data_IF_673547714743
#
_entry.id   IF_673547714743
#
_cell.length_a   1.000
_cell.length_b   1.000
_cell.length_c   1.000
_cell.angle_alpha   90.00
_cell.angle_beta   90.00
_cell.angle_gamma   90.00
#
_symmetry.space_group_name_H-M   'P 1'
#
loop_
_entity.id
_entity.type
_entity.pdbx_description
1 polymer ?
#
# COMPACT_ATOMS: atom_id res chain seq x y z
N UNK A 1 -33.72 34.50 30.40
CA UNK A 1 -34.13 33.65 29.18
C UNK A 1 -33.63 33.10 28.12
N UNK A 2 -31.90 32.82 28.15
CA UNK A 2 -31.18 32.27 26.88
C UNK A 2 -30.31 31.33 26.95
N UNK A 3 -30.67 30.75 28.49
CA UNK A 3 -29.56 29.34 29.29
C UNK A 3 -30.21 27.79 28.97
N UNK A 4 -31.29 27.45 28.49
CA UNK A 4 -31.86 26.59 28.31
C UNK A 4 -31.87 25.93 26.92
N UNK A 5 -31.57 27.22 25.88
CA UNK A 5 -31.88 26.38 24.48
C UNK A 5 -30.16 25.91 24.03
N UNK A 6 -29.02 25.86 25.12
CA UNK A 6 -27.53 25.26 24.64
C UNK A 6 -27.67 24.10 25.17
N UNK A 7 -27.71 23.99 26.33
CA UNK A 7 -27.96 22.36 26.92
C UNK A 7 -28.81 21.44 26.42
N UNK A 8 -29.59 21.76 25.58
CA UNK A 8 -30.87 20.92 24.92
C UNK A 8 -30.14 20.52 23.67
N UNK A 9 -29.93 21.62 23.03
CA UNK A 9 -28.90 21.13 21.72
C UNK A 9 -28.14 20.12 21.71
N UNK A 10 -27.07 20.50 22.73
CA UNK A 10 -26.15 19.58 23.40
C UNK A 10 -26.46 17.96 23.61
N UNK A 11 -27.41 17.79 24.34
CA UNK A 11 -27.94 16.84 24.73
C UNK A 11 -28.38 15.90 23.30
N UNK A 12 -28.94 16.16 22.60
CA UNK A 12 -29.87 16.19 21.40
C UNK A 12 -28.82 15.39 20.55
N UNK A 13 -27.44 15.98 20.24
CA UNK A 13 -26.33 16.01 19.19
C UNK A 13 -25.76 14.71 19.74
N UNK A 14 -25.33 14.52 21.32
CA UNK A 14 -24.73 13.80 21.57
C UNK A 14 -25.82 12.36 21.29
N UNK A 15 -27.13 12.13 21.86
CA UNK A 15 -27.77 10.96 21.59
C UNK A 15 -28.06 10.70 20.31
N UNK A 16 -28.39 11.49 19.61
CA UNK A 16 -28.36 11.09 17.62
C UNK A 16 -26.90 10.47 16.98
N UNK A 17 -25.62 11.36 17.94
CA UNK A 17 -24.16 10.24 17.52
C UNK A 17 -24.03 8.95 17.91
N UNK A 18 -24.58 8.53 19.11
CA UNK A 18 -24.15 7.30 20.04
C UNK A 18 -25.83 6.69 19.28
N UNK A 19 -26.78 7.17 18.51
CA UNK A 19 -27.56 5.98 18.18
C UNK A 19 -27.30 5.56 16.64
N UNK A 20 -26.52 6.42 15.99
CA UNK A 20 -26.12 6.44 14.39
C UNK A 20 -24.38 5.48 14.78
N UNK A 21 -24.16 5.47 16.03
CA UNK A 21 -22.95 4.95 15.94
C UNK A 21 -23.31 3.22 16.65
N UNK A 22 -24.12 3.06 17.56
CA UNK A 22 -25.03 1.63 17.51
C UNK A 22 -25.41 1.30 16.51
N UNK A 23 -26.09 1.73 15.50
CA UNK A 23 -26.60 1.27 14.29
C UNK A 23 -25.80 0.67 13.20
N UNK A 24 -24.72 1.07 13.44
CA UNK A 24 -23.72 1.02 12.73
C UNK A 24 -22.63 0.04 12.88
N UNK A 25 -22.44 -0.25 13.87
CA UNK A 25 -21.85 -1.62 14.87
C UNK A 25 -23.04 -2.71 14.72
N UNK A 26 -24.19 -2.65 15.11
CA UNK A 26 -24.88 -3.67 14.42
C UNK A 26 -25.02 -4.24 13.64
N UNK A 27 -25.08 -3.01 12.31
CA UNK A 27 -25.33 -3.63 10.48
C UNK A 27 -23.53 -4.23 10.37
N UNK A 28 -22.24 -3.77 11.32
CA UNK A 28 -21.34 -4.53 11.08
C UNK A 28 -21.15 -6.11 11.49
N UNK A 29 -21.71 -6.41 12.83
CA UNK A 29 -21.52 -7.33 13.37
C UNK A 29 -22.76 -8.34 12.43
N UNK A 30 -24.00 -7.83 11.65
CA UNK A 30 -24.66 -8.60 11.26
C UNK A 30 -24.20 -9.27 9.91
N UNK A 31 -23.09 -8.34 9.13
CA UNK A 31 -22.66 -8.99 8.18
C UNK A 31 -21.37 -9.79 8.11
N UNK A 32 -20.95 -9.58 9.02
CA UNK A 32 -19.51 -10.22 9.36
C UNK A 32 -19.75 -11.39 8.98
N UNK A 33 -20.63 -12.61 9.58
CA UNK A 33 -20.37 -13.92 9.06
C UNK A 33 -20.04 -14.16 7.51
N UNK A 34 -20.51 -13.58 6.92
CA UNK A 34 -20.48 -13.45 5.25
C UNK A 34 -19.25 -12.94 5.02
N UNK A 35 -18.85 -11.70 5.25
CA UNK A 35 -17.54 -11.06 5.29
C UNK A 35 -16.41 -11.78 5.68
N UNK A 36 -16.29 -12.33 6.13
CA UNK A 36 -15.51 -13.18 7.59
C UNK A 36 -15.01 -14.91 5.85
N UNK A 37 -16.50 -15.32 5.62
CA UNK A 37 -16.23 -16.25 4.67
C UNK A 37 -15.96 -15.66 2.80
N UNK A 38 -15.77 -14.45 2.71
CA UNK A 38 -15.51 -13.92 1.64
C UNK A 38 -13.83 -13.61 1.68
N UNK A 39 -13.17 -12.72 2.95
CA UNK A 39 -12.32 -13.35 3.44
C UNK A 39 -11.55 -14.21 2.96
N UNK A 40 -11.54 -15.56 3.75
CA UNK A 40 -11.23 -17.22 4.04
C UNK A 40 -10.87 -17.51 2.53
N UNK A 41 -12.20 -17.21 1.59
CA UNK A 41 -12.08 -17.14 -0.03
C UNK A 41 -11.01 -16.86 -0.95
N UNK A 42 -11.31 -15.41 -0.44
CA UNK A 42 -10.00 -14.55 -1.31
C UNK A 42 -8.37 -14.99 -0.85
N UNK A 43 -8.41 -14.99 0.15
CA UNK A 43 -7.31 -15.50 0.93
C UNK A 43 -6.11 -16.84 0.96
N UNK A 44 -7.58 -18.05 0.02
CA UNK A 44 -7.08 -19.41 -0.79
C UNK A 44 -6.79 -19.21 -2.21
N UNK A 45 -7.29 -18.06 -2.39
CA UNK A 45 -7.23 -17.95 -3.70
C UNK A 45 -6.64 -16.47 -4.18
N UNK A 46 -5.37 -16.34 -3.69
CA UNK A 46 -4.53 -15.12 -4.58
C UNK A 46 -4.16 -15.49 -6.20
N UNK A 47 -3.88 -14.47 -6.48
CA UNK A 47 -4.27 -13.59 -7.85
C UNK A 47 -2.72 -13.07 -8.14
N UNK A 48 -1.68 -12.84 -8.85
CA UNK A 48 -0.73 -12.06 -8.86
C UNK A 48 -1.08 -11.20 -9.87
N UNK A 49 -0.35 -9.45 -9.90
CA UNK A 49 -0.26 -8.42 -10.68
C UNK A 49 -0.96 -9.05 -12.10
N UNK A 50 -1.86 -8.34 -12.26
CA UNK A 50 -3.07 -8.28 -13.57
C UNK A 50 -3.08 -9.79 -13.86
N UNK A 51 -3.09 -10.61 -13.25
CA UNK A 51 -3.64 -12.12 -13.30
C UNK A 51 -5.12 -11.83 -12.52
N UNK A 52 -5.75 -11.20 -11.41
CA UNK A 52 -6.44 -10.78 -10.95
C UNK A 52 -7.97 -11.31 -11.49
N UNK A 53 -8.20 -12.37 -12.73
CA UNK A 53 -9.37 -12.61 -12.98
C UNK A 53 -10.46 -13.17 -12.46
N UNK A 54 -9.85 -13.82 -11.87
CA UNK A 54 -11.26 -14.65 -10.66
C UNK A 54 -11.42 -14.13 -9.66
N UNK A 55 -10.86 -13.04 -8.78
CA UNK A 55 -10.52 -11.86 -7.74
C UNK A 55 -12.19 -11.41 -8.40
N UNK A 56 -11.32 -10.59 -9.27
CA UNK A 56 -12.72 -9.77 -10.29
C UNK A 56 -13.66 -10.37 -10.35
N UNK A 57 -13.95 -11.43 -10.88
CA UNK A 57 -14.97 -11.86 -11.05
C UNK A 57 -16.40 -12.07 -9.93
N UNK A 58 -15.63 -12.36 -8.53
CA UNK A 58 -16.36 -12.56 -7.76
C UNK A 58 -16.91 -11.49 -7.02
N UNK A 59 -15.64 -10.04 -6.76
CA UNK A 59 -16.43 -9.17 -6.19
C UNK A 59 -17.04 -8.10 -6.68
N UNK A 60 -16.91 -8.80 -8.64
CA UNK A 60 -18.22 -7.68 -9.76
C UNK A 60 -19.50 -8.63 -9.58
N UNK A 61 -19.30 -9.96 -9.30
CA UNK A 61 -20.64 -10.86 -9.29
C UNK A 61 -21.78 -10.39 -7.80
N UNK A 62 -20.63 -9.58 -6.19
CA UNK A 62 -21.18 -9.65 -5.39
C UNK A 62 -21.83 -8.11 -5.79
N UNK A 63 -20.93 -7.32 -6.21
CA UNK A 63 -21.48 -5.61 -5.90
C UNK A 63 -22.66 -5.52 -7.26
N UNK A 64 -22.80 -6.56 -8.28
CA UNK A 64 -24.29 -6.44 -8.73
C UNK A 64 -25.16 -6.99 -8.34
N UNK A 65 -25.70 -7.71 -6.97
CA UNK A 65 -26.01 -8.06 -6.47
C UNK A 65 -27.08 -7.37 -5.22
N UNK A 66 -25.86 -5.81 -5.31
CA UNK A 66 -25.90 -5.00 -4.06
C UNK A 66 -26.71 -4.11 -4.88
N UNK A 67 -26.81 -3.88 -6.42
CA UNK A 67 -27.11 -2.93 -7.30
C UNK A 67 -26.30 -1.69 -7.73
N UNK A 68 -25.04 -2.13 -7.56
CA UNK A 68 -23.99 -1.36 -8.16
C UNK A 68 -24.25 -1.74 -9.99
N UNK A 69 -23.84 -0.52 -10.72
CA UNK A 69 -23.42 -0.86 -12.35
C UNK A 69 -22.10 -1.00 -11.80
N UNK A 70 -21.62 -2.07 -12.74
CA UNK A 70 -20.35 -2.64 -12.53
C UNK A 70 -19.71 -2.98 -13.63
N UNK A 71 -18.55 -2.64 -13.87
CA UNK A 71 -17.68 -2.62 -15.32
C UNK A 71 -16.79 -3.72 -14.66
N UNK A 72 -15.86 -4.41 -15.60
CA UNK A 72 -14.34 -4.99 -15.51
C UNK A 72 -13.63 -4.73 -16.53
N UNK A 73 -12.39 -4.92 -15.85
CA UNK A 73 -11.61 -5.10 -16.93
C UNK A 73 -10.79 -3.59 -17.32
N UNK A 74 -11.26 -2.52 -16.68
CA UNK A 74 -10.51 -1.23 -16.52
C UNK A 74 -8.90 -1.38 -15.75
N UNK A 75 -8.03 -1.21 -16.89
CA UNK A 75 -6.72 -0.94 -16.33
C UNK A 75 -6.50 -2.31 -16.58
N UNK A 76 -6.94 -3.32 -17.53
CA UNK A 76 -6.61 -5.08 -17.82
C UNK A 76 -7.51 -5.62 -16.63
N UNK A 77 -7.03 -5.93 -15.23
CA UNK A 77 -8.22 -6.78 -14.30
C UNK A 77 -9.12 -5.99 -13.44
N UNK A 78 -9.10 -4.82 -13.17
CA UNK A 78 -9.48 -3.79 -12.45
C UNK A 78 -10.90 -4.17 -12.46
N UNK A 79 -11.45 -3.05 -11.55
CA UNK A 79 -13.68 -3.01 -11.11
C UNK A 79 -13.75 -1.93 -11.17
N UNK A 80 -14.42 -1.04 -11.59
CA UNK A 80 -15.06 -0.15 -11.42
C UNK A 80 -16.69 0.01 -11.03
N UNK A 81 -17.39 0.14 -10.02
CA UNK A 81 -19.08 0.10 -9.74
C UNK A 81 -19.44 1.39 -9.60
N UNK A 82 -20.29 1.88 -9.77
CA UNK A 82 -20.98 3.08 -9.40
C UNK A 82 -22.70 2.63 -8.77
N UNK A 83 -22.86 3.08 -7.79
CA UNK A 83 -24.08 3.58 -7.28
C UNK A 83 -24.31 4.94 -7.05
N UNK A 84 -25.12 5.14 -7.81
CA UNK A 84 -25.82 6.41 -7.84
C UNK A 84 -27.03 6.58 -6.64
N UNK A 85 -27.42 7.94 -5.88
CA UNK A 85 -28.02 7.70 -4.85
C UNK A 85 -28.68 9.23 -4.61
N UNK A 86 -29.73 10.06 -5.90
CA UNK A 86 -29.33 11.72 -5.80
C UNK A 86 -28.54 12.47 -5.97
N UNK A 87 -28.66 13.60 -5.87
CA UNK A 87 -27.54 14.44 -6.10
C UNK A 87 -26.65 14.82 -5.11
N UNK A 88 -25.69 15.09 -5.31
CA UNK A 88 -24.71 15.32 -4.34
C UNK A 88 -22.85 14.78 -4.51
N UNK A 89 -21.83 14.73 -4.17
CA UNK A 89 -20.64 14.50 -4.19
C UNK A 89 -20.80 13.05 -5.07
N UNK A 90 -19.07 12.60 -5.47
CA UNK A 90 -18.75 11.46 -5.90
C UNK A 90 -17.78 11.50 -5.28
N UNK A 91 -17.78 10.28 -4.23
CA UNK A 91 -16.70 9.52 -3.31
C UNK A 91 -16.32 8.29 -4.11
N UNK A 92 -15.12 8.50 -4.41
CA UNK A 92 -14.43 7.18 -4.82
C UNK A 92 -13.98 6.52 -3.62
N UNK A 93 -13.97 5.21 -3.13
CA UNK A 93 -13.39 4.26 -2.17
C UNK A 93 -12.53 3.21 -3.21
N UNK A 94 -11.01 2.94 -2.93
CA UNK A 94 -10.58 2.12 -4.19
C UNK A 94 -9.77 0.99 -2.86
N UNK A 95 -9.89 -0.28 -3.63
CA UNK A 95 -9.27 -1.21 -2.79
C UNK A 95 -8.03 -1.83 -3.93
N UNK A 96 -7.06 -2.58 -3.45
CA UNK A 96 -6.01 -3.37 -3.96
C UNK A 96 -6.80 -5.00 -4.44
N UNK A 97 -6.16 -5.70 -5.42
CA UNK A 97 -6.79 -7.21 -5.70
C UNK A 97 -5.87 -8.01 -5.91
N UNK A 98 -4.48 -7.67 -5.74
CA UNK A 98 -3.45 -8.50 -6.43
C UNK A 98 -3.09 -8.54 -4.93
N UNK A 99 -1.63 -10.10 -5.31
CA UNK A 99 -1.11 -10.70 -4.08
C UNK A 99 0.06 -10.81 -5.05
N UNK A 100 1.46 -11.41 -3.76
CA UNK A 100 2.66 -11.55 -3.94
C UNK A 100 3.16 -12.87 -4.22
N UNK A 101 4.47 -12.81 -5.16
CA UNK A 101 5.17 -14.31 -5.18
C UNK A 101 5.63 -15.05 -3.61
N UNK A 102 4.91 -15.35 -2.71
CA UNK A 102 5.57 -15.82 -1.29
C UNK A 102 4.68 -16.84 -1.32
N UNK A 103 5.24 -18.10 -0.15
CA UNK A 103 5.40 -19.14 -0.13
C UNK A 103 4.87 -19.29 0.94
N UNK A 104 3.61 -19.34 1.72
CA UNK A 104 2.74 -18.55 2.58
C UNK A 104 3.04 -19.45 3.92
N UNK A 105 3.28 -19.60 5.09
CA UNK A 105 3.94 -20.58 6.36
C UNK A 105 2.87 -19.96 7.54
N UNK A 106 1.92 -19.38 6.97
CA UNK A 106 0.68 -18.94 8.35
C UNK A 106 0.26 -19.72 9.33
N UNK A 107 0.85 -20.93 8.80
CA UNK A 107 -0.38 -22.32 9.13
C UNK A 107 -1.77 -21.78 9.44
N UNK A 108 -2.31 -20.61 8.89
CA UNK A 108 -3.96 -20.85 9.07
C UNK A 108 -4.37 -22.10 8.42
N UNK A 109 -5.39 -22.49 8.65
CA UNK A 109 -6.51 -23.51 7.94
C UNK A 109 -6.68 -23.57 6.79
N UNK A 110 -7.08 -22.40 6.35
CA UNK A 110 -7.26 -21.52 5.14
C UNK A 110 -6.00 -20.87 4.48
N UNK A 111 -4.80 -21.20 4.61
CA UNK A 111 -3.47 -20.87 3.99
C UNK A 111 -3.75 -21.10 2.38
N UNK A 112 -2.81 -20.35 1.94
CA UNK A 112 -2.86 -20.50 0.37
C UNK A 112 -1.75 -21.38 -0.33
N UNK A 113 -2.08 -22.34 -0.92
CA UNK A 113 -1.31 -22.96 -1.65
C UNK A 113 -0.95 -23.50 -3.40
N UNK A 114 -1.79 -22.22 -3.78
CA UNK A 114 -2.08 -21.71 -4.84
C UNK A 114 -0.43 -21.62 -5.61
N UNK A 115 -0.15 -21.98 -6.98
CA UNK A 115 0.88 -21.35 -7.72
C UNK A 115 0.33 -20.95 -8.90
N UNK A 116 1.56 -19.77 -9.28
CA UNK A 116 0.86 -19.01 -10.88
C UNK A 116 2.41 -18.42 -11.03
N UNK A 117 2.41 -18.48 -13.01
CA UNK A 117 3.32 -18.02 -13.32
C UNK A 117 3.93 -16.24 -13.25
N UNK A 118 4.52 -16.04 -12.59
CA UNK A 118 5.34 -14.41 -12.91
C UNK A 118 5.45 -13.94 -14.19
N UNK A 119 5.78 -12.83 -14.45
CA UNK A 119 6.27 -12.22 -15.74
C UNK A 119 7.89 -12.60 -16.16
N UNK A 120 7.94 -13.32 -15.58
CA UNK A 120 9.41 -14.26 -15.58
C UNK A 120 9.23 -15.76 -16.76
N UNK A 121 8.11 -15.99 -16.64
CA UNK A 121 7.42 -17.50 -16.81
C UNK A 121 7.99 -18.36 -15.12
N UNK A 122 8.10 -18.31 -14.54
CA UNK A 122 8.81 -19.02 -13.26
C UNK A 122 7.29 -19.32 -12.62
N UNK A 123 7.17 -20.44 -12.46
CA UNK A 123 5.71 -21.42 -11.47
C UNK A 123 7.00 -20.66 -9.67
N UNK A 124 5.81 -19.74 -9.26
CA UNK A 124 5.86 -19.66 -7.75
C UNK A 124 4.53 -19.67 -7.25
N UNK A 125 4.69 -19.81 -5.49
CA UNK A 125 4.12 -19.78 -4.78
C UNK A 125 2.92 -18.29 -4.57
N UNK A 126 1.87 -18.18 -4.58
CA UNK A 126 0.94 -17.13 -3.80
C UNK A 126 0.56 -16.66 -3.34
N UNK A 127 0.65 -15.46 -2.54
CA UNK A 127 0.02 -15.27 -0.68
C UNK A 127 -0.30 -13.93 -1.03
N UNK A 128 -1.39 -13.65 -0.15
CA UNK A 128 -2.14 -12.20 0.25
C UNK A 128 -1.09 -12.10 1.29
N UNK A 129 0.29 -11.45 1.06
CA UNK A 129 1.40 -11.45 1.80
C UNK A 129 1.14 -9.57 2.46
N UNK A 130 0.24 -8.83 1.95
CA UNK A 130 -0.01 -7.16 2.39
C UNK A 130 -1.16 -7.22 2.70
N UNK A 131 -2.09 -8.43 3.00
CA UNK A 131 -3.18 -8.05 3.24
C UNK A 131 -4.22 -7.42 2.32
N UNK A 132 -4.06 -7.07 0.80
CA UNK A 132 -5.41 -6.93 -0.05
C UNK A 132 -6.38 -8.03 0.37
N UNK A 133 -6.10 -8.71 1.02
CA UNK A 133 -8.05 -9.65 1.23
C UNK A 133 -8.58 -9.80 2.08
N UNK A 134 -7.82 -8.71 2.74
CA UNK A 134 -8.25 -7.79 4.29
C UNK A 134 -9.07 -6.53 3.18
N UNK A 135 -8.58 -6.15 2.90
CA UNK A 135 -9.12 -4.62 2.26
C UNK A 135 -10.13 -4.83 1.25
N UNK A 136 -10.26 -6.11 0.32
CA UNK A 136 -11.24 -6.51 -0.38
C UNK A 136 -12.19 -6.84 0.31
N UNK A 137 -12.28 -7.39 1.32
CA UNK A 137 -13.46 -8.24 1.99
C UNK A 137 -14.22 -7.06 2.69
N UNK A 138 -13.70 -5.88 3.60
CA UNK A 138 -13.62 -4.85 4.22
C UNK A 138 -14.34 -3.80 2.81
N UNK A 139 -13.61 -3.43 1.92
CA UNK A 139 -14.46 -2.99 1.29
C UNK A 139 -15.73 -3.22 0.53
N UNK A 140 -16.12 -5.13 -0.20
CA UNK A 140 -17.29 -5.27 -0.24
C UNK A 140 -18.12 -5.27 0.77
N UNK A 141 -17.18 -5.18 1.99
CA UNK A 141 -18.75 -5.13 3.29
C UNK A 141 -19.30 -3.80 3.62
N UNK A 142 -18.29 -2.87 3.22
CA UNK A 142 -19.12 -1.38 2.72
C UNK A 142 -19.78 -0.90 2.42
N UNK A 143 -19.59 -1.39 1.06
CA UNK A 143 -20.38 -2.00 -0.09
C UNK A 143 -21.91 -2.10 0.15
N UNK A 144 -21.70 -3.20 0.90
CA UNK A 144 -22.98 -3.97 1.43
C UNK A 144 -23.83 -2.80 2.45
N UNK A 145 -22.93 -2.62 3.26
CA UNK A 145 -23.52 -1.45 4.53
C UNK A 145 -23.81 -0.06 3.48
N UNK A 146 -23.17 0.48 2.24
CA UNK A 146 -23.92 2.03 1.62
C UNK A 146 -25.30 1.64 0.59
N UNK A 147 -25.03 0.47 0.36
CA UNK A 147 -26.53 -0.08 -0.53
C UNK A 147 -27.62 0.27 0.48
N UNK A 148 -27.84 -0.91 1.78
CA UNK A 148 -28.48 -1.30 2.32
C UNK A 148 -29.22 0.11 2.80
N UNK A 149 -28.04 1.48 3.37
CA UNK A 149 -28.63 2.41 3.76
C UNK A 149 -28.45 3.77 2.95
N UNK A 150 -29.32 3.83 1.89
CA UNK A 150 -29.05 4.42 1.22
C UNK A 150 -30.20 6.24 1.28
N UNK A 151 -30.80 5.65 2.43
CA UNK A 151 -31.93 6.64 3.47
C UNK A 151 -30.79 7.95 3.64
N UNK A 152 -29.53 7.10 4.19
CA UNK A 152 -29.03 7.96 5.14
C UNK A 152 -27.80 8.98 4.21
N UNK A 153 -27.41 8.69 3.03
CA UNK A 153 -26.47 9.28 1.95
C UNK A 153 -27.02 10.00 1.27
N UNK A 154 -26.23 10.98 -0.01
CA UNK A 154 -26.91 11.48 -1.01
C UNK A 154 -25.36 11.43 -2.08
N UNK A 155 -25.36 11.46 -3.00
CA UNK A 155 -24.65 11.30 -4.51
C UNK A 155 -24.37 9.89 -5.16
N UNK A 156 -22.73 9.86 -5.32
CA UNK A 156 -22.25 8.83 -6.58
C UNK A 156 -21.25 8.36 -5.39
N UNK A 157 -21.55 7.04 -4.79
CA UNK A 157 -20.34 6.41 -4.63
C UNK A 157 -19.51 5.63 -5.86
N UNK A 158 -18.08 5.41 -6.35
CA UNK A 158 -17.42 5.03 -7.34
C UNK A 158 -16.68 4.05 -6.25
N UNK A 159 -17.00 2.64 -6.58
CA UNK A 159 -15.70 1.39 -5.87
C UNK A 159 -14.92 0.82 -6.71
N UNK A 160 -13.37 1.31 -6.72
CA UNK A 160 -12.94 0.77 -7.41
C UNK A 160 -11.67 -0.30 -6.63
N UNK A 161 -11.62 -1.42 -7.68
CA UNK A 161 -11.02 -3.06 -7.39
C UNK A 161 -9.55 -2.44 -8.21
N UNK A 162 -8.39 -2.61 -7.69
CA UNK A 162 -7.47 -1.80 -8.44
C UNK A 162 -6.57 -2.35 -8.47
N UNK A 163 -6.30 -3.33 -9.98
CA UNK A 163 -4.79 -4.62 -9.91
C UNK A 163 -3.86 -3.85 -9.40
N UNK A 164 -2.60 -4.97 -9.60
CA UNK A 164 -1.56 -4.81 -9.58
C UNK A 164 -0.85 -3.50 -8.85
N UNK A 165 -1.06 -3.19 -7.53
CA UNK A 165 -0.45 -2.52 -6.53
C UNK A 165 1.03 -2.86 -6.08
N UNK A 166 1.15 -3.97 -6.03
CA UNK A 166 2.62 -4.53 -6.07
C UNK A 166 3.78 -3.93 -6.59
N UNK A 167 3.42 -3.87 -7.94
CA UNK A 167 4.53 -3.49 -8.72
C UNK A 167 4.25 -1.77 -9.28
N UNK A 168 3.55 -1.37 -8.28
CA UNK A 168 3.43 0.35 -8.54
C UNK A 168 3.05 0.74 -9.73
N UNK A 169 1.58 -0.59 -10.58
CA UNK A 169 1.44 0.01 -12.03
C UNK A 169 -0.41 -0.20 -12.37
N UNK A 170 -1.00 -0.17 -11.41
CA UNK A 170 -2.38 -0.60 -11.55
C UNK A 170 -3.03 0.60 -11.49
N UNK A 171 -2.92 1.71 -10.82
CA UNK A 171 -3.37 2.87 -10.95
C UNK A 171 -3.24 3.83 -12.39
N UNK A 172 -1.98 3.76 -12.24
CA UNK A 172 -1.89 4.20 -13.98
C UNK A 172 -2.20 3.49 -15.03
N UNK A 173 -2.56 2.22 -14.48
CA UNK A 173 -3.12 1.60 -16.19
C UNK A 173 -4.46 1.61 -16.17
N UNK A 174 -5.16 2.14 -14.78
CA UNK A 174 -6.63 2.54 -14.63
C UNK A 174 -6.77 3.96 -15.68
N UNK A 175 -6.10 4.75 -14.79
CA UNK A 175 -5.88 6.14 -15.27
C UNK A 175 -5.98 5.95 -16.63
N UNK A 176 -4.84 5.47 -17.15
CA UNK A 176 -4.78 5.51 -18.85
C UNK A 176 -5.76 4.80 -19.42
N UNK A 177 -6.41 4.01 -19.16
CA UNK A 177 -7.51 3.22 -19.54
C UNK A 177 -8.79 4.32 -19.16
N UNK A 178 -9.05 5.42 -18.78
CA UNK A 178 -9.93 6.32 -18.53
C UNK A 178 -10.30 6.33 -17.48
N UNK A 179 -10.09 6.08 -16.50
CA UNK A 179 -10.95 6.20 -15.27
C UNK A 179 -11.65 7.23 -14.97
N UNK A 180 -11.13 8.75 -15.27
CA UNK A 180 -12.03 9.82 -14.64
C UNK A 180 -11.87 10.48 -16.19
N UNK A 181 -12.33 9.81 -17.12
CA UNK A 181 -13.21 10.15 -18.24
C UNK A 181 -14.41 9.37 -18.90
N UNK A 182 -14.24 8.08 -18.50
CA UNK A 182 -15.23 6.86 -19.11
C UNK A 182 -16.22 7.17 -17.70
N UNK A 183 -15.87 7.32 -16.64
CA UNK A 183 -16.78 7.34 -15.45
C UNK A 183 -16.81 9.14 -14.51
N UNK A 184 -17.91 9.21 -13.79
CA UNK A 184 -17.83 10.42 -12.64
C UNK A 184 -16.14 10.06 -12.40
N UNK A 185 -16.07 11.18 -12.52
CA UNK A 185 -14.70 12.01 -11.77
C UNK A 185 -14.85 12.15 -10.22
N UNK A 186 -14.42 11.66 -9.64
CA UNK A 186 -14.51 12.25 -8.12
C UNK A 186 -13.92 13.03 -7.29
N UNK A 187 -14.97 13.91 -6.17
CA UNK A 187 -14.82 15.06 -5.53
C UNK A 187 -13.56 14.60 -4.86
N UNK A 188 -13.67 13.41 -4.50
CA UNK A 188 -12.92 12.74 -3.15
C UNK A 188 -12.30 11.81 -3.37
N UNK A 189 -11.09 10.72 -2.90
CA UNK A 189 -10.59 8.89 -3.32
C UNK A 189 -9.84 8.96 -1.76
N UNK A 190 -10.42 7.40 -1.48
CA UNK A 190 -9.76 7.46 -0.07
C UNK A 190 -9.60 5.88 -0.38
N UNK A 191 -8.56 5.29 0.39
CA UNK A 191 -8.42 4.28 0.23
C UNK A 191 -7.90 3.74 2.07
N UNK A 192 -7.99 2.37 2.30
CA UNK A 192 -7.47 2.33 3.67
C UNK A 192 -6.89 0.22 3.61
N UNK A 193 -5.55 0.43 3.94
CA UNK A 193 -4.46 -0.49 4.06
C UNK A 193 -4.38 -1.07 5.56
N UNK A 194 -3.98 -2.04 5.75
CA UNK A 194 -3.40 -2.56 6.78
C UNK A 194 -2.24 -1.90 7.52
N UNK A 195 -1.87 -2.54 8.96
CA UNK A 195 -0.80 -2.07 9.29
C UNK A 195 -0.42 -2.72 10.31
N UNK A 196 1.09 -3.46 10.36
CA UNK A 196 1.68 -4.13 11.69
C UNK A 196 2.03 -3.69 13.11
N UNK A 197 2.04 -2.47 12.70
CA UNK A 197 3.00 -0.89 14.17
C UNK A 197 1.49 -0.93 14.71
N UNK A 198 -0.10 -1.31 14.49
CA UNK A 198 -0.64 -0.91 15.65
C UNK A 198 -1.97 -2.52 15.94
N UNK A 199 -2.67 -1.87 16.94
CA UNK A 199 -3.42 -3.12 17.50
C UNK A 199 -4.50 -3.25 16.29
N UNK A 200 -5.19 -4.26 16.24
CA UNK A 200 -6.50 -4.43 15.12
C UNK A 200 -7.12 -3.99 15.43
N UNK A 201 -7.92 -3.14 14.65
CA UNK A 201 -9.04 -2.29 14.65
C UNK A 201 -8.41 -0.60 14.79
N UNK A 202 -7.82 -0.48 15.02
CA UNK A 202 -6.91 0.77 15.55
C UNK A 202 -6.60 1.37 14.22
N UNK A 203 -7.35 2.90 13.80
CA UNK A 203 -7.19 3.52 12.58
C UNK A 203 -6.23 4.30 12.76
N UNK A 204 -5.17 4.75 11.71
CA UNK A 204 -4.27 5.41 11.63
C UNK A 204 -4.59 6.67 10.84
N UNK A 205 -4.21 7.64 10.56
CA UNK A 205 -4.19 8.53 10.10
C UNK A 205 -3.18 9.65 9.88
N UNK A 206 -2.63 10.56 8.82
CA UNK A 206 -1.70 11.71 9.07
C UNK A 206 -1.98 12.52 7.65
N UNK A 207 -2.28 13.80 8.21
CA UNK A 207 -2.11 15.40 6.71
C UNK A 207 -0.78 14.92 6.55
N UNK A 208 -0.99 15.49 5.15
CA UNK A 208 0.04 15.55 4.65
C UNK A 208 0.65 14.44 3.31
N UNK A 209 2.07 14.48 3.69
CA UNK A 209 2.89 13.07 3.39
C UNK A 209 3.10 12.13 4.02
N UNK A 210 2.65 11.00 3.89
CA UNK A 210 2.26 9.88 4.29
C UNK A 210 2.67 8.79 3.70
N UNK A 211 3.65 8.42 2.71
CA UNK A 211 4.18 7.06 2.08
C UNK A 211 5.05 7.86 1.55
N UNK A 212 6.44 7.12 1.09
CA UNK A 212 7.43 7.30 0.42
C UNK A 212 7.32 6.98 -1.27
N UNK A 213 8.33 7.65 -1.91
CA UNK A 213 8.16 7.08 -3.40
C UNK A 213 9.55 6.01 -3.35
N UNK A 214 9.30 4.83 -4.14
CA UNK A 214 10.46 3.73 -4.68
C UNK A 214 10.42 3.92 -5.59
N UNK A 215 12.14 4.02 -5.79
CA UNK A 215 13.16 3.98 -7.05
C UNK A 215 13.65 2.50 -6.63
N UNK A 216 12.94 1.91 -8.10
CA UNK A 216 14.43 0.93 -8.59
C UNK A 216 15.72 1.89 -8.90
N UNK A 217 16.67 1.05 -8.69
CA UNK A 217 18.06 1.72 -9.32
C UNK A 217 18.83 0.22 -9.70
N UNK A 218 19.38 0.34 -10.65
CA UNK A 218 20.48 -0.72 -11.01
C UNK A 218 21.87 -0.62 -11.61
N UNK A 219 22.70 -1.24 -10.52
CA UNK A 219 24.39 -0.60 -10.93
C UNK A 219 24.67 -1.82 -11.78
N UNK A 220 25.06 -1.08 -13.09
CA UNK A 220 26.35 -2.69 -13.96
C UNK A 220 27.49 -2.03 -13.69
N UNK A 221 28.21 -2.92 -12.57
CA UNK A 221 29.91 -2.52 -12.22
C UNK A 221 30.59 -2.84 -13.59
N UNK A 222 31.77 -1.93 -14.33
CA UNK A 222 32.46 -2.79 -15.63
C UNK A 222 33.64 -3.16 -14.25
N UNK A 223 34.44 -4.04 -14.72
CA UNK A 223 35.70 -5.00 -14.68
C UNK A 223 36.77 -5.20 -15.90
N UNK A 224 37.56 -5.61 -15.75
CA UNK A 224 38.41 -6.28 -16.68
C UNK A 224 38.89 -8.09 -15.91
N UNK A 225 38.11 -8.74 -16.56
CA UNK A 225 38.28 -10.09 -16.24
C UNK A 225 39.32 -10.67 -16.09
N UNK A 226 39.79 -12.29 -15.86
CA UNK A 226 41.11 -12.66 -15.39
C UNK A 226 41.00 -13.66 -15.04
N UNK A 227 42.13 -14.35 -14.97
CA UNK A 227 42.55 -15.31 -14.10
C UNK A 227 42.90 -15.28 -12.65
N UNK A 228 41.79 -16.13 -11.15
CA UNK A 228 41.96 -15.49 -10.07
C UNK A 228 43.45 -15.40 -9.44
N UNK A 229 43.99 -16.40 -9.78
CA UNK A 229 45.48 -16.29 -9.62
C UNK A 229 46.87 -15.45 -9.50
N UNK A 230 45.71 -14.19 -11.26
CA UNK A 230 46.58 -13.42 -11.66
C UNK A 230 45.87 -12.23 -11.49
N UNK A 231 45.74 -11.39 -10.18
CA UNK A 231 44.82 -10.49 -10.09
C UNK A 231 45.38 -8.95 -10.87
N UNK A 232 46.58 -8.90 -10.85
CA UNK A 232 47.45 -7.93 -11.01
C UNK A 232 47.60 -7.41 -12.67
N UNK A 233 46.31 -8.53 -13.42
CA UNK A 233 46.13 -8.40 -14.69
C UNK A 233 44.75 -7.79 -15.04
N UNK A 234 44.32 -7.92 -14.00
CA UNK A 234 42.08 -7.56 -14.05
C UNK A 234 42.37 -6.54 -13.39
N UNK A 235 40.64 -5.76 -13.38
CA UNK A 235 40.50 -4.88 -12.33
C UNK A 235 38.85 -5.74 -11.94
N UNK A 236 39.07 -6.11 -10.93
CA UNK A 236 38.11 -7.12 -10.73
C UNK A 236 36.79 -6.39 -9.98
N UNK A 237 35.65 -6.56 -10.80
CA UNK A 237 34.35 -5.58 -10.47
C UNK A 237 33.67 -5.85 -9.27
N UNK A 238 33.89 -7.55 -8.67
CA UNK A 238 33.76 -8.00 -7.59
C UNK A 238 33.98 -7.69 -6.40
N UNK A 239 35.00 -7.14 -6.55
CA UNK A 239 35.94 -5.94 -5.22
C UNK A 239 35.47 -4.84 -5.56
N UNK A 240 35.18 -3.84 -6.27
CA UNK A 240 34.81 -2.92 -6.47
C UNK A 240 33.33 -2.56 -6.28
N UNK A 241 32.28 -3.67 -6.81
CA UNK A 241 30.91 -3.51 -6.23
C UNK A 241 30.89 -3.59 -4.68
N UNK A 242 31.55 -4.41 -4.30
CA UNK A 242 31.99 -4.72 -2.85
C UNK A 242 31.72 -3.40 -2.10
N UNK A 243 33.11 -2.37 -2.54
CA UNK A 243 33.15 -1.26 -2.01
C UNK A 243 32.21 -0.16 -2.26
N UNK A 244 31.56 -0.49 -3.47
CA UNK A 244 30.20 0.64 -3.87
C UNK A 244 29.36 0.32 -2.86
N UNK A 245 28.40 -0.89 -2.72
CA UNK A 245 28.22 -1.08 -1.80
C UNK A 245 27.89 -0.93 -0.05
N UNK A 246 29.20 -0.50 0.41
CA UNK A 246 30.09 -0.18 2.00
C UNK A 246 29.65 1.54 1.51
N UNK A 247 30.14 1.68 0.55
CA UNK A 247 30.68 3.48 0.65
C UNK A 247 29.01 3.81 0.20
N UNK A 248 27.98 3.27 -0.38
CA UNK A 248 26.24 4.08 -0.44
C UNK A 248 26.11 3.93 0.81
N UNK A 249 25.95 3.41 1.81
CA UNK A 249 25.52 3.44 2.97
C UNK A 249 25.99 4.59 3.57
N UNK A 250 27.13 5.38 3.22
CA UNK A 250 27.20 6.61 3.84
C UNK A 250 26.58 7.70 3.29
N UNK A 251 25.73 7.82 2.83
CA UNK A 251 24.58 8.83 1.88
C UNK A 251 23.48 8.75 3.01
N UNK A 252 23.27 7.92 3.81
CA UNK A 252 22.11 7.49 4.95
C UNK A 252 22.76 8.54 5.94
N UNK A 253 23.90 8.00 6.06
CA UNK A 253 25.01 8.35 7.62
C UNK A 253 25.47 9.39 7.29
N UNK A 254 25.57 9.40 6.30
CA UNK A 254 26.49 11.19 6.09
C UNK A 254 26.64 11.83 6.12
N UNK A 255 25.48 12.09 4.65
CA UNK A 255 25.02 13.29 3.85
C UNK A 255 23.64 13.91 4.03
N UNK A 256 22.79 12.36 4.45
CA UNK A 256 21.57 12.93 4.26
C UNK A 256 20.99 13.63 5.81
N UNK A 257 20.27 15.03 5.67
CA UNK A 257 19.07 15.12 7.26
C UNK A 257 18.66 13.83 7.68
N UNK A 258 19.25 13.72 8.89
CA UNK A 258 18.59 12.74 10.10
C UNK A 258 17.03 12.78 9.76
N UNK A 259 17.09 13.88 9.55
CA UNK A 259 14.99 14.44 9.94
C UNK A 259 14.40 14.16 8.92
N UNK A 260 15.31 13.95 7.10
CA UNK A 260 14.59 13.30 6.28
C UNK A 260 15.56 12.02 6.08
N UNK A 261 14.06 11.03 6.34
CA UNK A 261 14.24 9.70 6.20
C UNK A 261 14.57 8.96 4.00
N UNK A 262 15.73 8.24 4.59
CA UNK A 262 15.91 8.13 3.01
C UNK A 262 16.50 6.58 3.55
N UNK A 263 15.96 5.62 2.89
CA UNK A 263 16.43 4.10 2.93
C UNK A 263 17.17 3.76 1.76
N UNK A 264 18.12 3.34 1.64
CA UNK A 264 19.02 2.58 0.23
C UNK A 264 19.65 1.43 1.16
N UNK A 265 18.94 0.59 0.02
CA UNK A 265 19.05 -1.10 0.19
C UNK A 265 19.38 -1.79 -1.39
N UNK A 266 20.41 -2.53 -0.91
CA UNK A 266 20.96 -2.93 -2.08
C UNK A 266 20.75 -4.94 -1.95
N UNK A 267 19.81 -4.83 -2.44
CA UNK A 267 18.65 -6.21 -2.46
C UNK A 267 19.20 -7.45 -3.31
N UNK A 268 20.01 -7.15 -4.49
CA UNK A 268 20.67 -8.37 -5.10
C UNK A 268 22.17 -7.68 -5.96
N UNK A 269 23.09 -8.86 -5.76
CA UNK A 269 24.25 -8.69 -6.46
C UNK A 269 24.48 -9.73 -7.36
N UNK A 270 25.13 -9.53 -8.48
CA UNK A 270 25.37 -11.10 -9.19
C UNK A 270 26.44 -10.70 -10.08
N UNK A 271 27.93 -11.55 -10.53
CA UNK A 271 28.36 -11.41 -10.95
C UNK A 271 29.36 -12.77 -10.96
N UNK A 272 29.61 -13.17 -11.63
CA UNK A 272 31.13 -14.55 -11.98
C UNK A 272 30.32 -16.00 -11.92
N UNK A 273 30.83 -16.80 -12.44
CA UNK A 273 30.40 -17.90 -12.81
C UNK A 273 31.34 -19.19 -11.45
N UNK A 274 32.55 -18.60 -11.59
CA UNK A 274 33.13 -19.88 -11.00
C UNK A 274 34.30 -19.22 -9.89
N UNK A 275 34.74 -19.44 -9.16
CA UNK A 275 35.57 -18.73 -8.31
C UNK A 275 37.06 -18.70 -8.26
N UNK A 276 37.62 -19.68 -9.78
CA UNK A 276 39.08 -19.26 -10.50
C UNK A 276 38.84 -17.97 -11.26
N UNK A 277 38.15 -17.38 -11.64
CA UNK A 277 37.68 -16.65 -12.87
C UNK A 277 36.88 -15.33 -12.07
N UNK A 278 37.73 -14.33 -12.45
CA UNK A 278 37.73 -12.96 -12.36
C UNK A 278 36.42 -12.65 -13.05
N UNK A 279 35.19 -11.89 -13.12
CA UNK A 279 34.43 -11.33 -14.24
C UNK A 279 34.74 -10.10 -15.32
N UNK A 280 33.91 -10.29 -16.11
CA UNK A 280 33.71 -8.40 -16.58
C UNK A 280 33.09 -7.77 -16.17
N UNK A 281 32.02 -8.08 -15.25
CA UNK A 281 31.06 -7.13 -14.94
C UNK A 281 30.18 -7.94 -13.59
N UNK A 282 29.33 -6.74 -12.80
CA UNK A 282 28.98 -7.44 -11.13
C UNK A 282 27.50 -6.29 -11.45
N UNK A 283 26.32 -7.02 -11.74
CA UNK A 283 25.14 -5.78 -11.31
C UNK A 283 24.63 -5.94 -9.76
N UNK A 284 24.59 -4.61 -9.97
CA UNK A 284 23.39 -4.46 -8.29
C UNK A 284 22.12 -3.80 -8.51
N UNK A 285 21.05 -4.63 -7.67
CA UNK A 285 19.87 -3.95 -7.65
C UNK A 285 19.43 -3.31 -6.72
N UNK A 286 18.78 -2.00 -6.52
CA UNK A 286 18.81 -1.42 -5.12
C UNK A 286 17.28 -0.80 -5.32
N UNK A 287 16.98 -0.48 -4.18
CA UNK A 287 15.75 -0.60 -3.25
C UNK A 287 15.89 0.74 -3.20
N UNK A 288 15.65 2.54 -3.54
CA UNK A 288 16.09 3.41 -3.00
C UNK A 288 14.46 4.17 -2.44
N UNK A 289 14.24 4.59 -1.06
CA UNK A 289 13.05 4.92 -0.84
C UNK A 289 13.54 6.41 -0.17
N UNK A 290 12.58 7.22 -0.41
CA UNK A 290 12.68 8.77 0.10
C UNK A 290 11.40 9.85 -0.06
N UNK A 291 11.22 10.42 1.34
CA UNK A 291 9.87 11.43 1.57
C UNK A 291 9.21 12.18 0.45
N UNK A 292 10.70 13.21 0.00
CA UNK A 292 10.34 14.22 -0.88
C UNK A 292 11.50 14.14 -2.39
N UNK A 293 10.76 14.92 -3.46
CA UNK A 293 11.27 15.00 -4.96
C UNK A 293 12.66 15.50 -4.70
N UNK A 294 13.16 16.15 -3.47
CA UNK A 294 14.20 17.28 -3.19
C UNK A 294 15.48 16.16 -2.72
N UNK A 295 15.01 15.53 -1.84
CA UNK A 295 15.84 14.32 -1.14
C UNK A 295 16.21 12.95 -1.93
N UNK A 296 14.94 12.81 -2.84
CA UNK A 296 15.05 11.61 -3.76
C UNK A 296 16.44 12.26 -5.18
N UNK A 297 16.38 13.44 -4.92
CA UNK A 297 17.10 13.92 -6.69
C UNK A 297 18.51 13.89 -5.93
N UNK A 298 18.81 14.24 -4.35
CA UNK A 298 20.27 14.39 -3.88
C UNK A 298 20.48 12.76 -3.67
N UNK A 299 19.45 11.84 -2.87
CA UNK A 299 20.37 10.83 -2.77
C UNK A 299 20.35 10.12 -4.52
N UNK A 300 20.08 10.03 -5.75
CA UNK A 300 19.74 9.69 -6.86
C UNK A 300 21.20 10.09 -7.57
N UNK A 301 21.69 11.68 -7.25
CA UNK A 301 22.95 12.13 -7.59
C UNK A 301 24.10 11.64 -6.69
N UNK A 302 23.98 11.33 -5.55
CA UNK A 302 25.24 10.88 -4.33
C UNK A 302 25.30 9.19 -4.92
N UNK A 303 24.41 8.64 -6.04
CA UNK A 303 24.25 7.22 -5.86
C UNK A 303 25.40 7.42 -6.89
N UNK A 304 25.37 7.88 -8.24
CA UNK A 304 26.10 8.09 -9.38
C UNK A 304 27.39 8.77 -8.77
N UNK A 305 27.74 10.13 -8.28
CA UNK A 305 29.36 10.24 -7.87
C UNK A 305 30.17 9.23 -7.10
N UNK A 306 29.21 8.48 -6.32
CA UNK A 306 29.72 7.61 -5.30
C UNK A 306 30.53 6.08 -6.45
N UNK A 307 29.09 6.09 -7.03
CA UNK A 307 29.45 4.48 -7.88
C UNK A 307 30.71 5.57 -9.03
N UNK A 308 30.55 5.99 -9.54
CA UNK A 308 31.81 7.00 -10.79
C UNK A 308 33.29 6.87 -9.68
N UNK A 309 32.70 7.16 -8.64
CA UNK A 309 33.87 7.50 -7.61
C UNK A 309 34.78 6.71 -6.88
N UNK A 310 34.18 5.67 -6.87
CA UNK A 310 34.89 4.02 -6.43
C UNK A 310 35.90 3.38 -7.93
N UNK A 311 34.95 3.84 -9.05
CA UNK A 311 35.43 3.27 -10.41
C UNK A 311 36.29 4.08 -10.63
N UNK A 312 36.75 5.01 -10.86
CA UNK A 312 37.82 5.86 -10.89
C UNK A 312 38.83 5.49 -9.87
N UNK A 313 38.69 4.86 -8.67
CA UNK A 313 39.56 4.72 -7.49
C UNK A 313 40.03 3.29 -8.16
N UNK A 314 39.45 2.39 -8.86
CA UNK A 314 39.55 1.31 -8.94
C UNK A 314 40.41 1.05 -10.32
N UNK A 315 40.39 1.98 -11.20
CA UNK A 315 41.06 2.02 -12.39
C UNK A 315 40.01 1.28 -13.29
N UNK A 316 38.80 1.28 -12.83
CA UNK A 316 37.80 0.50 -14.04
C UNK A 316 37.81 1.14 -15.40
N UNK A 317 37.94 -0.12 -16.25
CA UNK A 317 37.76 0.46 -17.78
C UNK A 317 36.65 1.33 -18.14
N UNK A 318 35.92 1.67 -17.48
CA UNK A 318 34.93 2.58 -17.84
C UNK A 318 33.55 2.64 -16.61
N UNK A 319 32.67 4.31 -16.65
CA UNK A 319 32.24 4.35 -15.95
C UNK A 319 30.81 3.50 -15.29
N UNK A 320 30.44 2.92 -13.75
CA UNK A 320 29.19 2.39 -14.25
C UNK A 320 28.30 2.96 -14.83
N UNK A 321 27.42 2.29 -15.16
CA UNK A 321 26.25 2.56 -15.64
C UNK A 321 24.75 2.48 -14.54
N UNK A 322 24.60 3.34 -13.80
CA UNK A 322 23.38 3.70 -13.33
C UNK A 322 22.01 4.12 -13.43
N UNK A 323 21.15 2.94 -13.92
CA UNK A 323 19.57 3.21 -14.42
C UNK A 323 18.72 3.40 -13.09
N UNK A 324 18.07 4.48 -13.95
CA UNK A 324 17.11 4.29 -13.29
C UNK A 324 15.67 4.27 -13.63
N UNK A 325 14.11 4.41 -12.92
CA UNK A 325 12.92 4.32 -14.04
C UNK A 325 12.98 5.85 -14.79
N UNK A 326 12.62 5.56 -15.53
CA UNK A 326 12.22 7.12 -16.32
C UNK A 326 11.09 7.88 -16.16
N UNK A 327 9.60 7.23 -14.95
CA UNK A 327 9.23 8.12 -14.84
C UNK A 327 9.12 8.09 -13.10
N UNK A 328 9.54 9.13 -12.30
CA UNK A 328 9.90 9.27 -11.12
C UNK A 328 8.44 8.75 -10.14
N UNK A 329 8.59 7.70 -9.37
CA UNK A 329 7.55 7.53 -8.29
C UNK A 329 6.74 8.73 -7.66
N UNK A 330 5.55 8.52 -6.71
CA UNK A 330 4.99 9.66 -6.32
C UNK A 330 4.93 9.21 -4.89
N UNK A 331 5.08 10.23 -4.09
CA UNK A 331 5.13 9.78 -2.65
C UNK A 331 3.06 10.39 -2.19
N UNK A 332 2.66 9.17 -1.13
CA UNK A 332 1.19 9.37 -1.17
C UNK A 332 1.11 10.60 -0.14
N UNK A 333 0.49 11.76 0.16
CA UNK A 333 0.38 12.86 0.28
C UNK A 333 -1.39 12.85 0.11
N UNK A 334 -1.85 12.86 1.83
CA UNK A 334 -3.15 13.10 1.84
C UNK A 334 -3.72 14.56 1.97
N UNK A 335 -4.43 14.85 1.73
CA UNK A 335 -5.06 16.22 1.71
C UNK A 335 -5.56 16.88 3.28
N UNK A 336 -5.04 17.37 3.71
CA UNK A 336 -4.97 18.36 5.15
C UNK A 336 -6.09 18.24 5.59
N UNK A 337 -7.08 18.77 4.68
CA UNK A 337 -8.84 19.01 4.99
C UNK A 337 -9.50 17.76 4.81
N UNK A 338 -9.34 17.32 3.79
CA UNK A 338 -9.88 16.08 3.63
C UNK A 338 -10.00 15.13 5.15
N UNK A 339 -8.39 14.38 5.47
CA UNK A 339 -8.16 13.73 6.35
C UNK A 339 -8.80 14.54 7.35
N UNK A 340 -8.00 15.73 7.65
CA UNK A 340 -8.76 16.43 8.73
C UNK A 340 -10.50 16.19 9.89
N UNK A 341 -10.80 16.49 8.11
CA UNK A 341 -12.72 16.14 8.15
C UNK A 341 -13.01 14.75 8.62
N UNK A 342 -11.93 13.45 8.22
CA UNK A 342 -12.41 12.40 8.18
C UNK A 342 -11.75 12.18 9.90
N UNK A 343 -10.76 12.31 10.04
CA UNK A 343 -10.00 11.87 11.51
C UNK A 343 -11.73 12.38 12.31
N UNK A 344 -11.89 13.97 12.49
CA UNK A 344 -12.95 14.09 13.25
C UNK A 344 -14.04 13.43 13.19
N UNK A 345 -14.75 12.71 11.87
CA UNK A 345 -15.98 11.66 11.76
C UNK A 345 -15.24 10.80 12.17
N UNK A 346 -13.94 10.11 12.27
CA UNK A 346 -14.04 8.52 13.00
C UNK A 346 -13.63 8.79 14.17
N UNK A 347 -13.25 9.87 14.61
CA UNK A 347 -13.31 9.46 16.09
C UNK A 347 -14.64 9.91 16.76
N UNK A 348 -15.42 10.79 16.06
CA UNK A 348 -17.20 10.65 16.98
C UNK A 348 -17.46 9.52 16.35
N UNK A 349 -17.26 8.90 15.43
CA UNK A 349 -17.51 7.08 15.55
C UNK A 349 -17.22 5.98 16.47
N UNK A 350 -16.21 6.26 16.21
CA UNK A 350 -15.11 4.82 16.91
C UNK A 350 -14.75 5.30 18.38
N UNK A 351 -14.41 6.46 18.55
CA UNK A 351 -13.59 7.31 19.77
C UNK A 351 -12.17 7.38 19.63
N UNK A 352 -12.32 8.44 20.47
CA UNK A 352 -10.40 9.33 20.23
C UNK A 352 -9.67 8.03 20.70
N UNK A 353 -9.66 7.11 21.13
CA UNK A 353 -9.02 5.77 21.40
C UNK A 353 -8.22 4.98 20.39
N UNK A 354 -9.36 4.61 19.40
CA UNK A 354 -9.11 4.46 18.29
C UNK A 354 -8.65 5.13 16.86
N UNK A 355 -8.59 6.04 16.89
CA UNK A 355 -8.23 6.66 16.21
C UNK A 355 -7.25 7.84 16.08
N UNK A 356 -6.03 7.24 15.54
CA UNK A 356 -3.96 7.58 16.02
C UNK A 356 -4.04 8.65 14.98
N UNK A 357 -2.91 9.89 14.91
CA UNK A 357 -2.23 9.97 14.63
C UNK A 357 -0.93 9.61 14.22
N UNK A 358 -0.29 8.71 13.61
CA UNK A 358 1.25 7.99 12.81
C UNK A 358 2.45 8.54 12.54
N UNK A 359 3.47 8.25 12.25
CA UNK A 359 4.09 9.24 11.22
C UNK A 359 3.90 8.21 10.10
N UNK A 360 4.74 9.25 8.87
CA UNK A 360 5.02 8.96 7.71
C UNK A 360 5.66 7.30 7.34
N UNK A 361 5.64 6.97 6.58
CA UNK A 361 6.29 5.40 6.43
C UNK A 361 6.88 5.50 4.94
N UNK A 362 7.85 4.64 5.65
CA UNK A 362 8.87 3.93 3.66
C UNK A 362 8.49 3.45 3.13
N UNK A 363 7.11 2.49 3.09
CA UNK A 363 6.70 1.93 2.00
C UNK A 363 6.22 3.22 1.08
N UNK A 364 6.02 2.34 -0.56
CA UNK A 364 4.98 2.87 -1.24
C UNK A 364 4.06 2.26 -1.42
N UNK A 365 3.06 3.15 -2.49
CA UNK A 365 1.65 2.84 -2.67
C UNK A 365 1.19 3.63 -3.75
N UNK A 366 1.01 3.30 -5.07
CA UNK A 366 0.64 3.90 -6.18
C UNK A 366 -1.02 4.20 -6.05
N UNK A 367 -2.07 4.50 -4.82
CA UNK A 367 -3.00 5.26 -4.73
C UNK A 367 -2.27 6.76 -4.91
N UNK A 368 -0.59 7.21 -4.65
CA UNK A 368 -0.74 8.44 -5.07
C UNK A 368 -0.88 9.05 -6.46
N UNK A 369 -1.45 7.92 -7.53
CA UNK A 369 -1.43 8.77 -8.35
C UNK A 369 -2.63 9.45 -8.63
N UNK A 370 -3.85 8.85 -8.02
CA UNK A 370 -5.33 9.56 -7.73
C UNK A 370 -5.14 11.14 -7.57
N UNK A 371 -4.69 11.26 -6.27
CA UNK A 371 -4.20 12.61 -6.26
C UNK A 371 -3.53 13.74 -7.09
N UNK A 372 -2.21 12.85 -7.52
CA UNK A 372 -1.53 13.32 -8.63
C UNK A 372 -2.45 13.70 -9.23
N UNK A 373 -3.16 13.07 -10.27
CA UNK A 373 -4.63 13.34 -11.34
C UNK A 373 -5.28 14.51 -10.68
N UNK A 374 -5.16 15.07 -9.57
CA UNK A 374 -5.93 16.12 -9.08
C UNK A 374 -7.50 15.85 -7.85
N UNK A 375 -7.71 14.67 -7.57
CA UNK A 375 -8.40 14.53 -6.75
C UNK A 375 -7.89 14.43 -5.38
N UNK A 376 -8.47 15.02 -4.28
CA UNK A 376 -8.26 15.49 -2.88
C UNK A 376 -8.40 13.82 -2.49
N UNK A 377 -7.56 13.15 -1.71
CA UNK A 377 -6.73 12.26 -1.60
C UNK A 377 -6.70 11.31 -0.10
N UNK A 378 -7.36 10.71 0.44
CA UNK A 378 -7.05 10.14 2.05
C UNK A 378 -6.66 8.39 1.82
N UNK A 379 -5.47 8.28 2.05
CA UNK A 379 -5.36 6.78 2.81
C UNK A 379 -4.93 6.81 4.49
N UNK A 380 -5.93 5.65 4.62
CA UNK A 380 -5.63 5.33 6.51
C UNK A 380 -5.59 4.26 6.43
N UNK A 381 -4.94 4.13 7.37
CA UNK A 381 -4.23 2.69 7.96
C UNK A 381 -5.58 2.30 8.89
N UNK A 382 -5.30 0.45 9.19
CA UNK A 382 -6.07 0.12 9.87
C UNK A 382 -4.81 -1.38 10.36
N UNK A 383 -4.97 -0.87 11.89
CA UNK A 383 -4.25 -2.05 12.95
C UNK A 383 -4.46 -3.23 12.58
N UNK A 384 -3.72 -4.32 12.10
CA UNK A 384 -3.88 -5.73 11.71
C UNK A 384 -3.14 -6.52 13.08
N UNK A 385 -2.58 -5.94 13.97
CA UNK A 385 -1.89 -6.81 15.02
C UNK A 385 -2.78 -7.27 16.41
N UNK A 386 -2.76 -8.64 16.57
CA UNK A 386 -3.46 -8.25 18.23
C UNK A 386 -2.64 -7.79 19.17
N UNK A 387 -3.02 -7.19 20.04
CA UNK A 387 -2.71 -6.30 20.86
C UNK A 387 -1.96 -7.00 22.08
N UNK A 388 -2.21 -8.32 22.41
CA UNK A 388 -0.55 -9.10 23.24
C UNK A 388 0.27 -9.28 22.55
N UNK A 389 0.15 -9.49 21.57
CA UNK A 389 1.44 -9.81 20.52
C UNK A 389 2.07 -8.56 20.22
N UNK A 390 1.83 -7.49 20.24
CA UNK A 390 2.25 -6.01 20.20
C UNK A 390 3.21 -5.89 21.50
N UNK A 391 2.27 -6.05 22.29
CA UNK A 391 3.12 -5.33 23.51
C UNK A 391 4.31 -6.66 23.88
N UNK A 392 3.97 -7.89 23.33
CA UNK A 392 5.30 -9.45 23.88
C UNK A 392 6.42 -8.76 22.50
N UNK A 393 6.35 -8.21 21.74
CA UNK A 393 7.07 -7.68 20.66
C UNK A 393 7.70 -6.82 21.24
N UNK A 394 7.46 -5.59 21.66
CA UNK A 394 8.23 -4.49 22.51
C UNK A 394 8.63 -5.08 23.69
N UNK A 395 8.24 -5.77 24.88
CA UNK A 395 8.75 -6.34 26.29
C UNK A 395 9.96 -7.55 25.19
N UNK A 396 9.73 -8.27 24.42
CA UNK A 396 11.44 -8.96 23.73
C UNK A 396 11.61 -8.71 22.82
N UNK A 397 11.45 -7.48 21.55
CA UNK A 397 12.46 -7.02 20.81
C UNK A 397 12.79 -7.45 19.78
N UNK A 398 11.87 -8.40 19.32
CA UNK A 398 11.36 -9.43 18.84
C UNK A 398 10.08 -8.92 17.84
N UNK A 399 10.14 -8.84 16.53
CA UNK A 399 9.55 -7.90 15.70
C UNK A 399 8.29 -8.80 15.46
N UNK A 400 7.08 -8.86 15.43
CA UNK A 400 5.86 -9.26 15.07
C UNK A 400 6.22 -9.31 13.46
N UNK A 401 5.86 -10.32 12.46
CA UNK A 401 5.51 -10.71 11.53
C UNK A 401 4.68 -9.39 10.33
N UNK A 402 5.74 -8.86 9.49
CA UNK A 402 4.79 -7.31 9.12
C UNK A 402 4.74 -7.88 7.54
N UNK A 403 4.07 -7.08 6.70
CA UNK A 403 3.31 -7.21 5.63
C UNK A 403 4.74 -7.48 4.75
N UNK A 404 4.22 -8.97 3.29
CA UNK A 404 5.38 -9.22 2.90
C UNK A 404 6.29 -10.26 3.15
N UNK A 405 5.65 -10.58 5.19
CA UNK A 405 6.55 -11.77 5.41
C UNK A 405 5.60 -13.47 5.18
N UNK A 406 6.28 -14.14 4.81
CA UNK A 406 5.43 -15.50 4.62
C UNK A 406 5.03 -16.20 5.95
N UNK A 407 4.83 -15.42 7.00
CA UNK A 407 4.20 -15.47 8.27
C UNK A 407 3.33 -14.20 8.78
N UNK A 408 3.34 -13.57 7.85
CA UNK A 408 2.29 -12.37 7.87
C UNK A 408 0.42 -12.85 7.84
N UNK A 409 -0.05 -12.68 9.22
CA UNK A 409 -1.38 -13.11 9.40
C UNK A 409 -2.03 -11.94 10.35
N UNK A 410 -2.77 -11.39 9.61
CA UNK A 410 -3.92 -10.11 10.16
C UNK A 410 -4.69 -11.07 11.67
N UNK A 411 -4.81 -10.58 12.51
CA UNK A 411 -5.90 -10.54 13.48
C UNK A 411 -7.22 -9.95 12.79
N UNK A 412 -7.73 -10.86 11.85
CA UNK A 412 -8.30 -10.56 10.52
C UNK A 412 -10.05 -10.06 11.36
N UNK A 413 -10.27 -10.96 12.60
CA UNK A 413 -12.10 -10.07 13.06
C UNK A 413 -11.74 -8.91 13.00
N UNK A 414 -11.10 -8.15 14.33
CA UNK A 414 -11.46 -6.79 14.79
C UNK A 414 -10.64 -5.80 13.95
N UNK A 415 -10.26 -6.50 12.41
CA UNK A 415 -9.08 -6.15 11.66
C UNK A 415 -10.32 -5.50 10.46
N UNK A 416 -11.17 -6.35 10.43
CA UNK A 416 -11.88 -6.31 9.31
C UNK A 416 -13.06 -5.41 9.66
N UNK A 417 -13.95 -5.84 10.94
CA UNK A 417 -14.39 -5.02 11.27
C UNK A 417 -14.49 -3.55 11.36
N UNK A 418 -13.39 -3.36 11.92
CA UNK A 418 -12.66 -1.82 12.19
C UNK A 418 -12.36 -1.33 10.44
N UNK A 419 -11.98 -1.67 9.58
CA UNK A 419 -11.85 -1.28 8.37
C UNK A 419 -13.35 -0.78 8.06
N UNK A 420 -14.49 -2.09 7.75
CA UNK A 420 -15.60 -1.55 7.39
C UNK A 420 -16.43 -0.71 8.49
N UNK A 421 -15.82 0.06 9.43
CA UNK A 421 -16.72 0.61 9.91
C UNK A 421 -15.82 2.14 10.21
N UNK A 422 -14.56 2.16 9.78
CA UNK A 422 -13.96 3.19 9.17
C UNK A 422 -14.33 3.78 7.92
N UNK A 423 -14.36 2.73 6.42
CA UNK A 423 -14.77 3.19 5.18
C UNK A 423 -16.16 3.33 5.61
N UNK A 424 -17.43 2.81 6.17
CA UNK A 424 -19.00 3.25 5.75
C UNK A 424 -18.96 4.59 6.93
N UNK A 425 -18.10 5.06 7.67
CA UNK A 425 -18.22 6.15 8.87
C UNK A 425 -17.65 7.49 7.16
N UNK A 426 -16.72 7.26 7.12
CA UNK A 426 -16.14 7.84 6.18
C UNK A 426 -16.54 8.35 4.79
N UNK A 427 -17.26 7.34 4.20
CA UNK A 427 -18.59 7.78 3.11
C UNK A 427 -19.37 8.49 3.71
N UNK A 428 -20.26 8.33 4.89
CA UNK A 428 -21.64 9.18 5.27
C UNK A 428 -21.23 9.73 5.89
N UNK A 429 -19.82 10.46 5.89
CA UNK A 429 -19.50 11.88 6.05
C UNK A 429 -19.18 12.53 5.01
N UNK A 430 -18.90 12.15 4.00
CA UNK A 430 -18.50 12.78 2.48
C UNK A 430 -19.60 13.07 1.95
N UNK A 431 -20.74 11.70 1.61
CA UNK A 431 -22.01 11.49 0.71
C UNK A 431 -22.91 12.34 1.76
N UNK A 432 -23.08 13.46 2.54
CA UNK A 432 -24.60 14.07 3.71
C UNK A 432 -24.74 15.20 1.87
#
# INVERSE_FOLDING_TARGET
MRLFNVTALLVVTVHASLAAQQSLTADVEAIYPDIEALYKDLHRTPELAFQETQTTAKLAARLKTLGFEVTTGVGKTGIVAILKNGAGPTVMLRTELDALPVAEKTGLPFASTVTAKNSAGQVVPVMHACGHDIHMSAWAGTAQIMAAQKDRWRGTLMLVGQPAEEGLAGAAAMLADGLFTRFPRPDFALSLHDDDTMPAGTIGYRAGLFRAMSDRVDITVHGRGGHAAMPHNAIDPVVLASRIVLSLQTIVSRENNPAEPTVITVGSIHGGTQGNIIPDEVKLELSVRTLTPQVRTRTLAAIRRIAKGEAEAAGAPREPLVTVPAVAPLPVVNDPVLISRLAAALKRTLGDQRVVEMPAKMTSEDFAQYGAAGVPSALLHIGAVNAAKLEESRRSGIPVPAPHSPEWAPDYEPTLKGAIHAEAAALLELLR
#
